data_IF_323077879580
#
_entry.id   IF_323077879580
#
_cell.length_a   1.000
_cell.length_b   1.000
_cell.length_c   1.000
_cell.angle_alpha   90.00
_cell.angle_beta   90.00
_cell.angle_gamma   90.00
#
_symmetry.space_group_name_H-M   'P 1'
#
loop_
_entity.id
_entity.type
_entity.pdbx_description
1 polymer ?
#
# COMPACT_ATOMS: atom_id res chain seq x y z
N UNK A 1 -47.38 45.62 -26.74
CA UNK A 1 -48.20 46.43 -25.48
C UNK A 1 -48.90 45.41 -25.06
N UNK A 2 -49.10 45.29 -24.09
CA UNK A 2 -49.93 44.09 -22.84
C UNK A 2 -51.18 43.09 -23.06
N UNK A 3 -50.45 41.81 -22.65
CA UNK A 3 -51.09 41.31 -21.24
C UNK A 3 -52.12 39.99 -21.56
N UNK A 4 -51.59 39.47 -20.49
CA UNK A 4 -52.92 37.77 -20.47
C UNK A 4 -54.12 37.85 -20.09
N UNK A 5 -54.80 36.63 -20.92
CA UNK A 5 -55.67 36.46 -19.79
C UNK A 5 -56.16 34.95 -20.31
N UNK A 6 -55.64 33.33 -19.97
CA UNK A 6 -56.96 32.61 -19.06
C UNK A 6 -57.57 31.87 -20.16
N UNK A 7 -58.13 30.65 -20.55
CA UNK A 7 -58.49 29.24 -19.52
C UNK A 7 -58.82 28.07 -20.24
N UNK A 8 -58.67 26.91 -19.46
CA UNK A 8 -59.70 26.33 -19.49
C UNK A 8 -59.10 24.28 -19.49
N UNK A 9 -59.06 24.01 -18.54
CA UNK A 9 -58.82 22.23 -18.56
C UNK A 9 -59.70 21.68 -18.84
N UNK A 10 -59.84 20.34 -19.75
CA UNK A 10 -61.01 19.30 -19.28
C UNK A 10 -60.43 17.73 -18.57
N UNK A 11 -61.00 17.32 -17.77
CA UNK A 11 -60.83 16.00 -16.95
C UNK A 11 -61.13 14.70 -18.19
N UNK A 12 -59.75 13.39 -18.04
CA UNK A 12 -59.95 12.44 -18.64
C UNK A 12 -59.28 11.64 -17.66
N UNK A 13 -59.89 10.11 -17.19
CA UNK A 13 -59.55 8.92 -16.47
C UNK A 13 -58.68 8.07 -16.99
N UNK A 14 -58.09 7.54 -16.23
CA UNK A 14 -57.36 6.16 -15.98
C UNK A 14 -56.63 5.31 -17.08
N UNK A 15 -55.29 4.93 -16.71
CA UNK A 15 -54.42 3.17 -17.53
C UNK A 15 -53.54 3.41 -16.41
N UNK A 16 -54.02 2.16 -16.22
CA UNK A 16 -53.30 0.93 -15.41
C UNK A 16 -51.57 0.99 -15.46
N UNK A 17 -50.57 1.19 -14.91
CA UNK A 17 -49.14 0.65 -14.86
C UNK A 17 -49.11 -0.01 -13.66
N UNK A 18 -48.69 -1.83 -14.19
CA UNK A 18 -48.26 -2.63 -13.44
C UNK A 18 -47.41 -2.19 -12.42
N UNK A 19 -47.18 -2.83 -11.30
CA UNK A 19 -45.58 -2.52 -10.94
C UNK A 19 -44.71 -3.75 -11.02
N UNK A 20 -43.62 -2.72 -11.36
CA UNK A 20 -42.32 -3.56 -11.26
C UNK A 20 -41.00 -3.60 -9.95
N UNK A 21 -40.92 -4.10 -9.01
CA UNK A 21 -39.77 -4.08 -7.97
C UNK A 21 -38.73 -3.53 -8.37
N UNK A 22 -38.09 -2.35 -7.67
CA UNK A 22 -36.53 -1.81 -7.72
C UNK A 22 -35.26 -2.75 -7.37
N UNK A 23 -34.68 -3.11 -8.29
CA UNK A 23 -33.35 -4.01 -7.76
C UNK A 23 -32.20 -2.73 -6.77
N UNK A 24 -31.95 -3.77 -6.15
CA UNK A 24 -31.31 -3.15 -5.16
C UNK A 24 -30.18 -2.27 -5.71
N UNK A 25 -29.90 -1.02 -5.56
CA UNK A 25 -29.04 -0.22 -5.71
C UNK A 25 -27.56 -1.43 -4.58
N UNK A 26 -26.47 -1.83 -5.16
CA UNK A 26 -25.19 -2.15 -4.65
C UNK A 26 -24.52 -0.97 -4.57
N UNK A 27 -24.16 -0.24 -3.42
CA UNK A 27 -23.54 0.83 -2.97
C UNK A 27 -22.03 0.68 -3.32
N UNK A 28 -20.96 0.57 -4.68
CA UNK A 28 -19.86 0.67 -5.44
C UNK A 28 -19.08 2.00 -4.53
N UNK A 29 -18.91 2.19 -3.59
CA UNK A 29 -18.19 3.37 -3.45
C UNK A 29 -17.07 3.28 -4.01
N UNK A 30 -16.79 3.61 -5.03
CA UNK A 30 -15.37 4.02 -5.65
C UNK A 30 -14.88 5.39 -5.11
N UNK A 31 -12.90 5.24 -4.47
CA UNK A 31 -13.14 6.43 -3.94
C UNK A 31 -12.18 7.44 -5.24
N UNK A 32 -13.25 8.27 -5.42
CA UNK A 32 -13.06 9.47 -6.42
C UNK A 32 -11.49 10.42 -5.69
N UNK A 33 -10.28 9.83 -6.84
CA UNK A 33 -9.02 10.72 -6.68
C UNK A 33 -10.12 12.70 -6.64
N UNK A 34 -9.80 12.74 -5.64
CA UNK A 34 -10.28 14.36 -5.67
C UNK A 34 -9.28 14.79 -4.67
N UNK A 35 -8.03 16.09 -4.91
CA UNK A 35 -7.29 16.38 -4.76
C UNK A 35 -8.14 17.31 -3.51
N UNK A 36 -7.96 16.68 -2.09
CA UNK A 36 -8.05 16.97 -0.58
C UNK A 36 -7.01 18.16 -0.12
N UNK A 37 -7.34 19.48 -0.69
CA UNK A 37 -6.90 20.69 0.69
C UNK A 37 -7.49 20.36 1.63
N UNK A 38 -7.03 19.92 2.27
CA UNK A 38 -7.45 20.41 3.83
C UNK A 38 -6.75 21.13 4.85
N UNK A 39 -7.99 21.96 4.97
CA UNK A 39 -7.18 23.05 6.07
C UNK A 39 -6.99 22.48 7.39
N UNK A 40 -6.23 22.91 7.81
CA UNK A 40 -5.63 22.36 9.22
C UNK A 40 -6.45 22.02 10.48
N UNK A 41 -6.86 21.24 10.92
CA UNK A 41 -7.88 20.98 11.91
C UNK A 41 -7.26 21.15 13.07
N UNK A 42 -6.65 21.66 14.26
CA UNK A 42 -6.74 21.62 15.45
C UNK A 42 -6.25 19.99 16.35
N UNK A 43 -6.81 18.88 15.71
CA UNK A 43 -7.12 17.44 16.27
C UNK A 43 -6.24 16.59 15.84
N UNK A 44 -5.28 16.27 16.78
CA UNK A 44 -4.73 14.78 16.59
C UNK A 44 -4.96 13.51 15.59
N UNK A 45 -4.45 13.78 14.22
CA UNK A 45 -4.76 12.60 13.48
C UNK A 45 -5.28 11.04 14.47
N UNK A 46 -6.21 10.78 14.11
CA UNK A 46 -6.50 9.13 15.36
C UNK A 46 -5.80 8.14 13.87
N UNK A 47 -5.52 8.19 12.97
CA UNK A 47 -4.72 7.12 12.44
C UNK A 47 -3.19 7.11 12.38
N UNK A 48 -2.94 8.28 13.17
CA UNK A 48 -0.92 8.10 13.30
C UNK A 48 -0.49 7.29 13.83
N UNK A 49 0.57 6.76 13.68
CA UNK A 49 1.28 5.49 13.97
C UNK A 49 2.18 5.77 15.65
N UNK A 50 1.28 6.80 16.39
CA UNK A 50 1.68 7.72 17.46
C UNK A 50 0.79 8.30 18.35
N UNK A 51 -0.54 8.33 17.81
CA UNK A 51 -1.79 8.00 18.41
C UNK A 51 -3.08 7.46 18.76
N UNK A 52 -2.17 6.43 19.15
CA UNK A 52 -3.52 4.90 19.39
C UNK A 52 -4.59 4.68 20.28
N UNK A 53 -5.09 5.97 20.46
CA UNK A 53 -6.08 5.76 21.30
C UNK A 53 -7.52 5.88 20.15
N UNK A 54 -8.23 4.68 20.79
CA UNK A 54 -9.52 4.66 20.51
C UNK A 54 -10.70 3.35 21.22
N UNK A 55 -11.85 3.89 21.23
CA UNK A 55 -12.21 3.09 22.00
C UNK A 55 -13.08 1.14 21.74
N UNK A 56 -13.07 0.39 22.82
CA UNK A 56 -13.56 -0.74 23.30
C UNK A 56 -14.50 -1.16 21.53
N UNK A 57 -14.21 -2.16 20.88
CA UNK A 57 -15.18 -3.12 19.83
C UNK A 57 -16.27 -3.73 20.53
N UNK A 58 -17.50 -3.87 19.96
CA UNK A 58 -18.71 -5.14 20.62
C UNK A 58 -18.51 -6.36 19.51
N UNK A 59 -18.56 -7.10 19.71
CA UNK A 59 -18.48 -8.50 19.07
C UNK A 59 -19.84 -9.11 18.78
N UNK A 60 -20.02 -9.64 17.51
CA UNK A 60 -21.12 -9.98 17.47
C UNK A 60 -20.65 -11.22 16.42
N UNK A 61 -20.60 -12.69 16.53
CA UNK A 61 -20.36 -14.14 15.99
C UNK A 61 -21.87 -14.22 15.40
N UNK A 62 -20.83 -15.30 14.27
CA UNK A 62 -22.36 -15.54 13.11
C UNK A 62 -22.24 -17.32 13.61
N UNK A 63 -23.47 -17.58 13.52
CA UNK A 63 -24.41 -18.90 13.85
C UNK A 63 -24.29 -19.91 12.62
N UNK A 64 -23.70 -20.86 12.31
CA UNK A 64 -23.89 -22.41 11.89
C UNK A 64 -23.21 -23.17 12.13
N UNK A 65 -23.18 -24.38 12.59
CA UNK A 65 -22.74 -25.51 12.64
C UNK A 65 -22.76 -26.33 11.13
N UNK A 66 -22.20 -27.13 11.01
CA UNK A 66 -21.73 -28.14 9.97
C UNK A 66 -21.05 -29.29 10.43
N UNK A 67 -21.36 -30.83 10.07
CA UNK A 67 -20.74 -31.69 11.25
C UNK A 67 -20.03 -32.32 10.21
N UNK A 68 -18.71 -32.91 10.35
CA UNK A 68 -17.97 -33.88 9.41
C UNK A 68 -17.66 -35.32 9.43
N UNK A 69 -17.42 -35.84 8.39
CA UNK A 69 -16.67 -36.99 8.39
C UNK A 69 -16.25 -37.18 6.78
N UNK A 70 -15.95 -36.56 6.10
CA UNK A 70 -15.22 -36.72 5.16
C UNK A 70 -13.38 -36.31 4.76
N UNK A 71 -13.11 -35.15 5.74
CA UNK A 71 -12.09 -34.64 6.03
C UNK A 71 -10.60 -34.95 5.95
N UNK A 72 -10.53 -35.91 6.82
CA UNK A 72 -9.23 -36.45 7.21
C UNK A 72 -8.32 -37.22 6.54
N UNK A 73 -8.57 -37.70 5.07
CA UNK A 73 -7.32 -37.90 4.02
C UNK A 73 -7.23 -37.11 3.02
N UNK A 74 -7.79 -36.03 2.84
CA UNK A 74 -7.37 -35.36 1.48
C UNK A 74 -6.76 -33.79 2.19
N UNK A 75 -6.33 -33.65 3.90
CA UNK A 75 -6.00 -32.80 4.19
C UNK A 75 -4.39 -32.37 4.55
N UNK A 76 -4.03 -34.64 4.62
CA UNK A 76 -2.87 -34.57 4.99
C UNK A 76 -1.81 -34.24 3.72
N UNK A 77 -2.53 -34.33 2.68
CA UNK A 77 -1.00 -34.38 1.29
C UNK A 77 -1.08 -33.22 0.97
N UNK A 78 -2.08 -31.80 1.23
CA UNK A 78 -1.85 -30.40 0.25
C UNK A 78 -1.36 -29.83 1.51
N UNK A 79 -1.02 -29.80 2.78
CA UNK A 79 -0.38 -29.07 3.83
C UNK A 79 0.86 -28.64 4.31
N UNK A 80 2.11 -28.73 3.72
CA UNK A 80 3.01 -27.87 3.92
C UNK A 80 3.19 -26.26 4.21
N UNK A 81 2.49 -25.42 4.66
CA UNK A 81 2.81 -24.19 5.07
C UNK A 81 3.88 -24.22 6.25
N UNK A 82 3.77 -25.10 7.11
CA UNK A 82 4.98 -24.89 8.20
C UNK A 82 6.43 -24.80 7.42
N UNK A 83 6.92 -25.26 6.33
CA UNK A 83 8.08 -25.04 5.92
C UNK A 83 8.80 -23.87 5.21
N UNK A 84 7.49 -23.05 4.71
CA UNK A 84 7.67 -21.73 4.31
C UNK A 84 8.22 -20.42 5.25
N UNK A 85 7.19 -20.47 6.42
CA UNK A 85 7.43 -19.66 7.72
C UNK A 85 8.66 -19.67 7.96
N UNK A 86 9.34 -21.01 8.10
CA UNK A 86 10.72 -21.11 8.71
C UNK A 86 12.05 -20.81 7.57
N UNK A 87 11.38 -20.92 6.40
CA UNK A 87 12.24 -20.46 4.88
C UNK A 87 12.52 -18.73 5.16
N UNK A 88 11.38 -18.11 5.57
CA UNK A 88 11.23 -16.56 5.06
C UNK A 88 11.82 -15.82 6.36
N UNK A 89 11.84 -16.73 7.82
CA UNK A 89 12.31 -16.56 9.25
C UNK A 89 13.83 -16.22 8.88
N UNK A 90 14.30 -17.37 8.09
CA UNK A 90 15.71 -17.54 7.82
C UNK A 90 16.23 -16.87 7.14
N UNK A 91 15.71 -16.19 5.94
CA UNK A 91 16.10 -14.91 5.24
C UNK A 91 16.19 -13.82 5.99
N UNK A 92 15.37 -13.55 7.06
CA UNK A 92 15.29 -12.33 7.70
C UNK A 92 16.36 -12.67 8.76
N UNK A 93 16.81 -13.98 9.24
CA UNK A 93 17.76 -13.88 10.36
C UNK A 93 18.92 -13.32 9.62
N UNK A 94 19.56 -13.96 8.36
CA UNK A 94 20.43 -14.43 7.73
C UNK A 94 20.49 -12.46 7.28
N UNK A 95 19.51 -11.71 6.87
CA UNK A 95 20.22 -10.70 6.81
C UNK A 95 20.43 -9.21 7.71
N UNK A 96 19.53 -9.71 8.89
CA UNK A 96 19.99 -8.81 10.18
C UNK A 96 21.31 -9.75 10.96
N UNK A 97 21.42 -10.22 11.24
CA UNK A 97 22.32 -10.75 11.66
C UNK A 97 22.06 -11.65 12.61
N UNK A 98 20.84 -11.26 13.27
CA UNK A 98 20.68 -12.06 14.66
C UNK A 98 18.99 -12.98 14.30
N UNK A 99 18.90 -13.96 15.63
CA UNK A 99 17.78 -14.62 15.09
C UNK A 99 16.18 -13.69 15.33
N UNK A 100 15.30 -14.08 14.98
CA UNK A 100 14.01 -13.59 14.96
C UNK A 100 13.42 -13.93 16.58
N UNK A 101 13.29 -12.93 17.56
CA UNK A 101 11.86 -13.86 18.21
C UNK A 101 10.46 -14.00 17.83
N UNK A 102 10.64 -15.88 18.45
CA UNK A 102 9.52 -16.58 17.83
C UNK A 102 8.72 -16.42 19.33
N UNK A 103 8.94 -16.35 20.69
CA UNK A 103 8.45 -17.29 21.35
C UNK A 103 7.04 -15.69 21.92
N UNK A 104 6.26 -15.88 21.73
CA UNK A 104 4.45 -14.62 21.50
C UNK A 104 5.04 -13.45 23.01
N UNK A 105 4.95 -14.30 24.33
CA UNK A 105 5.65 -12.85 25.35
C UNK A 105 6.40 -12.61 25.29
N UNK A 106 7.61 -12.97 24.64
CA UNK A 106 8.44 -12.17 24.54
C UNK A 106 8.80 -10.85 23.09
N UNK A 107 7.64 -10.98 22.54
CA UNK A 107 7.50 -10.31 21.34
C UNK A 107 6.95 -8.81 21.94
N UNK A 108 7.46 -7.82 21.34
CA UNK A 108 7.07 -6.78 21.73
C UNK A 108 5.46 -5.93 21.24
N UNK A 109 4.59 -5.44 21.71
CA UNK A 109 2.91 -5.07 21.20
C UNK A 109 2.93 -3.96 20.48
N UNK A 110 3.66 -3.54 20.37
CA UNK A 110 4.43 -2.08 19.77
C UNK A 110 5.68 -1.87 19.30
N UNK A 111 5.76 -1.35 18.06
CA UNK A 111 6.91 -0.70 17.74
C UNK A 111 6.44 0.71 16.17
N UNK A 112 7.88 1.44 16.39
CA UNK A 112 7.65 3.02 15.40
C UNK A 112 8.73 3.10 14.84
N UNK A 113 9.20 2.93 13.54
CA UNK A 113 10.27 3.12 12.99
C UNK A 113 10.49 4.40 12.92
N UNK A 114 11.38 4.87 13.71
CA UNK A 114 11.99 6.43 13.55
C UNK A 114 13.66 6.76 13.13
N UNK A 115 13.92 7.93 12.27
CA UNK A 115 13.05 9.00 11.65
C UNK A 115 11.86 7.82 10.88
N UNK A 116 10.90 8.39 10.98
CA UNK A 116 9.38 8.09 9.71
C UNK A 116 9.87 7.83 8.51
N UNK A 117 9.45 6.86 7.37
CA UNK A 117 9.74 7.06 5.76
C UNK A 117 8.91 8.05 5.68
N UNK A 118 9.43 9.13 4.77
CA UNK A 118 8.68 10.04 4.23
C UNK A 118 7.33 10.31 3.29
N UNK A 119 6.07 10.49 3.72
CA UNK A 119 5.77 10.76 2.31
C UNK A 119 5.53 11.31 1.14
N UNK A 120 5.29 10.50 -0.20
CA UNK A 120 5.31 11.36 -1.48
C UNK A 120 4.82 10.51 -2.15
N UNK A 121 4.56 11.27 -3.62
CA UNK A 121 3.41 10.29 -4.68
C UNK A 121 4.41 9.26 -5.03
N UNK A 122 3.40 8.42 -5.34
CA UNK A 122 3.74 7.10 -6.18
C UNK A 122 4.10 7.29 -8.04
N UNK A 123 4.21 9.26 -7.57
CA UNK A 123 4.56 9.77 -9.70
C UNK A 123 4.05 8.81 -10.58
N UNK A 124 2.39 8.86 -10.80
CA UNK A 124 1.84 8.29 -11.82
C UNK A 124 2.35 8.25 -12.93
N UNK A 125 2.06 7.35 -14.07
CA UNK A 125 2.30 7.10 -15.54
C UNK A 125 1.77 7.88 -16.24
N UNK A 126 0.31 7.80 -16.16
CA UNK A 126 -0.62 8.56 -16.65
C UNK A 126 -0.59 10.28 -16.62
N UNK A 127 0.20 10.76 -15.60
CA UNK A 127 0.48 12.40 -15.23
C UNK A 127 1.93 12.18 -15.85
N UNK A 128 2.27 11.77 -16.40
CA UNK A 128 3.90 11.84 -17.24
C UNK A 128 4.93 11.76 -16.26
N UNK A 129 5.01 10.52 -15.17
CA UNK A 129 5.58 10.16 -14.05
C UNK A 129 6.46 11.42 -13.20
N UNK A 130 7.45 12.25 -13.53
CA UNK A 130 8.13 12.76 -12.94
C UNK A 130 8.17 14.36 -13.41
N UNK A 131 7.56 14.45 -15.36
CA UNK A 131 7.24 15.36 -15.42
C UNK A 131 6.04 16.26 -15.39
N UNK A 132 5.48 15.54 -14.37
CA UNK A 132 4.16 16.26 -13.90
C UNK A 132 4.46 17.94 -13.26
N UNK A 133 3.80 18.71 -13.61
CA UNK A 133 3.72 20.06 -13.20
C UNK A 133 3.14 19.96 -11.72
N UNK A 134 4.05 19.90 -10.14
CA UNK A 134 2.72 19.54 -9.00
C UNK A 134 2.75 21.00 -8.59
N UNK A 135 3.73 21.64 -9.09
CA UNK A 135 3.47 23.26 -8.70
C UNK A 135 3.14 23.91 -9.51
N UNK A 136 1.63 24.84 -9.33
CA UNK A 136 1.15 25.76 -10.54
C UNK A 136 2.28 26.90 -11.01
N UNK A 137 2.68 26.80 -12.18
CA UNK A 137 3.77 27.87 -12.76
C UNK A 137 4.89 27.37 -12.49
N UNK A 138 5.30 26.63 -12.10
CA UNK A 138 7.14 25.80 -12.09
C UNK A 138 6.88 24.72 -12.95
N UNK A 139 8.39 25.06 -13.24
CA UNK A 139 8.55 23.73 -14.45
C UNK A 139 8.93 22.25 -13.27
N UNK A 140 8.70 21.43 -14.29
CA UNK A 140 8.69 20.21 -13.31
C UNK A 140 9.83 19.56 -12.48
N UNK A 141 9.91 18.75 -11.87
CA UNK A 141 11.21 17.88 -11.53
C UNK A 141 12.21 17.94 -12.83
N UNK A 142 11.61 17.07 -13.78
CA UNK A 142 12.62 16.76 -14.97
C UNK A 142 13.18 17.94 -15.66
N UNK A 143 12.00 18.91 -15.64
CA UNK A 143 13.03 20.05 -16.49
C UNK A 143 13.44 20.74 -15.66
N UNK A 144 13.60 20.95 -14.60
CA UNK A 144 14.57 21.47 -13.60
C UNK A 144 16.03 20.84 -13.36
N UNK A 145 15.81 19.21 -12.83
CA UNK A 145 17.01 18.72 -13.44
C UNK A 145 17.84 18.84 -14.41
N UNK A 146 17.02 18.82 -15.89
CA UNK A 146 17.70 18.86 -17.23
C UNK A 146 18.50 19.83 -17.20
N UNK A 147 17.56 21.14 -16.62
CA UNK A 147 18.17 22.92 -17.05
C UNK A 147 19.48 23.05 -15.96
N UNK A 148 19.25 22.76 -14.79
CA UNK A 148 20.83 22.71 -13.88
C UNK A 148 21.87 22.22 -14.19
N UNK A 149 21.77 20.88 -14.87
CA UNK A 149 22.76 20.09 -15.18
C UNK A 149 23.50 20.20 -16.53
N UNK A 150 22.96 21.12 -17.34
CA UNK A 150 23.13 21.35 -18.91
C UNK A 150 22.78 20.25 -19.62
N UNK A 151 21.30 19.65 -19.64
CA UNK A 151 21.22 18.65 -20.15
C UNK A 151 19.83 19.27 -21.18
N UNK A 152 19.29 19.10 -22.57
CA UNK A 152 18.28 19.25 -23.17
C UNK A 152 17.11 18.84 -22.45
N UNK A 153 16.40 19.91 -21.98
CA UNK A 153 15.33 19.50 -21.15
C UNK A 153 13.87 18.74 -22.23
N UNK A 154 13.57 19.17 -23.17
CA UNK A 154 12.89 18.14 -24.36
C UNK A 154 13.25 16.84 -24.15
N UNK A 155 14.66 16.64 -24.68
CA UNK A 155 15.09 14.85 -24.94
C UNK A 155 14.83 14.42 -23.78
N UNK A 156 15.19 15.22 -22.68
CA UNK A 156 15.36 14.74 -20.92
C UNK A 156 13.80 14.09 -20.72
N UNK A 157 12.72 15.21 -20.84
CA UNK A 157 11.16 14.58 -20.51
C UNK A 157 10.76 13.57 -21.09
N UNK A 158 11.51 13.55 -22.97
CA UNK A 158 10.69 12.40 -23.55
C UNK A 158 11.58 11.33 -23.20
N UNK A 159 12.25 11.45 -22.62
CA UNK A 159 12.79 9.71 -22.15
C UNK A 159 12.89 9.29 -20.54
N UNK A 160 12.07 10.30 -19.61
CA UNK A 160 11.42 10.25 -18.85
C UNK A 160 9.99 9.38 -18.96
N UNK A 161 9.35 9.91 -19.91
CA UNK A 161 8.05 9.70 -20.38
C UNK A 161 8.32 8.07 -21.03
N UNK A 162 9.14 8.09 -21.81
CA UNK A 162 9.22 6.42 -22.54
C UNK A 162 9.58 5.53 -21.84
N UNK A 163 10.34 6.05 -20.42
CA UNK A 163 10.76 4.61 -19.41
C UNK A 163 9.75 4.72 -18.50
N UNK A 164 8.77 5.80 -17.86
CA UNK A 164 7.98 5.50 -17.36
C UNK A 164 6.87 6.04 -17.04
N UNK A 165 6.96 6.81 -18.07
CA UNK A 165 5.25 8.20 -18.02
C UNK A 165 4.61 7.78 -19.26
N UNK A 166 3.93 8.71 -19.83
CA UNK A 166 2.93 8.65 -20.79
C UNK A 166 3.35 7.75 -21.90
N UNK A 167 4.62 8.14 -22.82
CA UNK A 167 4.88 7.31 -24.13
C UNK A 167 5.19 5.93 -23.93
N UNK A 168 5.65 5.67 -22.43
CA UNK A 168 5.95 4.34 -22.25
C UNK A 168 4.66 3.51 -22.08
N UNK A 169 3.46 3.74 -22.71
CA UNK A 169 1.87 3.35 -22.96
C UNK A 169 1.84 3.62 -24.26
N UNK A 170 2.42 4.05 -24.91
CA UNK A 170 1.90 3.91 -26.47
C UNK A 170 1.31 2.94 -27.06
N UNK A 171 1.26 1.74 -26.83
CA UNK A 171 0.53 0.50 -26.84
C UNK A 171 -0.72 0.36 -26.56
N UNK A 172 -1.34 1.45 -25.71
CA UNK A 172 -2.70 1.16 -25.25
C UNK A 172 -3.51 2.12 -25.98
N UNK A 173 -4.94 2.14 -25.91
CA UNK A 173 -5.87 2.31 -26.69
C UNK A 173 -5.38 4.11 -26.88
N UNK A 174 -5.68 4.82 -27.52
CA UNK A 174 -4.94 6.46 -27.70
C UNK A 174 -6.82 6.69 -27.42
N UNK A 175 -6.23 8.13 -27.17
CA UNK A 175 -7.33 9.06 -26.16
C UNK A 175 -6.92 10.67 -26.72
N UNK A 176 -8.11 11.64 -26.13
CA UNK A 176 -8.03 12.84 -26.55
C UNK A 176 -9.19 13.35 -25.07
N UNK A 177 -9.42 12.62 -24.79
CA UNK A 177 -10.71 12.96 -23.35
C UNK A 177 -10.85 11.45 -22.71
N UNK A 178 -10.87 11.62 -21.31
CA UNK A 178 -11.64 10.58 -20.23
C UNK A 178 -12.36 9.54 -20.98
N UNK A 179 -13.36 10.14 -21.24
CA UNK A 179 -14.75 9.25 -22.41
C UNK A 179 -14.04 8.39 -23.56
N UNK A 180 -12.78 8.56 -23.89
CA UNK A 180 -12.87 7.49 -24.79
C UNK A 180 -12.13 6.16 -23.94
N UNK A 181 -11.53 6.82 -22.74
CA UNK A 181 -11.56 5.36 -21.57
C UNK A 181 -12.46 4.61 -21.11
N UNK A 182 -13.78 5.42 -21.34
CA UNK A 182 -14.66 4.61 -20.23
C UNK A 182 -14.74 3.54 -20.60
N UNK A 183 -14.90 2.92 -22.05
CA UNK A 183 -15.50 1.67 -22.03
C UNK A 183 -14.54 0.18 -22.03
N UNK A 184 -13.53 0.81 -21.06
CA UNK A 184 -12.23 0.18 -21.29
C UNK A 184 -12.45 -0.76 -19.53
N UNK A 185 -13.51 -0.25 -18.27
CA UNK A 185 -13.75 -0.40 -17.27
C UNK A 185 -12.44 -0.90 -16.43
N UNK A 186 -10.86 -0.37 -16.71
CA UNK A 186 -9.52 -0.73 -15.76
C UNK A 186 -9.18 0.47 -14.89
N UNK A 187 -10.22 1.06 -14.74
CA UNK A 187 -9.87 2.64 -14.18
C UNK A 187 -8.84 3.21 -14.81
N UNK A 188 -8.96 3.36 -16.32
CA UNK A 188 -8.13 4.13 -16.96
C UNK A 188 -8.61 5.53 -17.21
N UNK A 189 -7.39 6.54 -17.26
CA UNK A 189 -7.68 7.81 -16.89
C UNK A 189 -6.76 8.12 -18.62
N UNK A 190 -7.50 9.29 -19.38
CA UNK A 190 -6.47 9.91 -20.21
C UNK A 190 -5.60 10.35 -20.43
N UNK A 191 -4.35 9.81 -20.17
CA UNK A 191 -3.06 10.58 -20.09
C UNK A 191 -2.38 11.29 -20.97
N UNK A 192 -2.50 12.24 -21.20
CA UNK A 192 -1.76 13.75 -22.55
C UNK A 192 -0.58 14.19 -21.95
N UNK A 193 0.16 14.02 -22.30
CA UNK A 193 1.39 14.93 -22.46
C UNK A 193 1.92 16.72 -22.40
N UNK A 194 1.97 17.65 -21.42
CA UNK A 194 2.33 19.03 -21.77
C UNK A 194 2.51 19.04 -23.55
N UNK A 195 1.71 20.22 -23.94
CA UNK A 195 1.60 20.64 -24.98
C UNK A 195 1.18 19.94 -26.28
N UNK A 196 0.75 18.30 -25.80
CA UNK A 196 0.30 17.33 -26.83
C UNK A 196 -1.18 17.10 -26.76
N UNK A 197 -2.42 17.34 -28.11
CA UNK A 197 -3.39 17.01 -27.97
C UNK A 197 -4.33 15.61 -27.93
N UNK A 198 -3.45 14.84 -27.68
CA UNK A 198 -3.87 13.07 -27.19
C UNK A 198 -2.95 13.14 -26.88
N UNK A 199 -3.16 11.41 -26.73
CA UNK A 199 -2.17 10.34 -25.74
C UNK A 199 -3.15 9.08 -25.28
N UNK A 200 -3.13 8.50 -24.35
CA UNK A 200 -3.50 6.80 -23.84
C UNK A 200 -4.03 6.90 -23.09
N UNK A 201 -4.92 5.96 -23.11
CA UNK A 201 -5.57 5.60 -21.97
C UNK A 201 -5.10 4.83 -20.68
N UNK A 202 -4.69 5.30 -20.10
CA UNK A 202 -3.61 4.49 -18.59
C UNK A 202 -4.74 4.20 -17.51
N UNK A 203 -4.27 3.37 -16.60
CA UNK A 203 -4.99 2.64 -15.57
C UNK A 203 -4.19 3.89 -14.41
N UNK A 204 -4.67 4.46 -13.73
CA UNK A 204 -4.42 5.51 -12.81
C UNK A 204 -3.57 5.09 -12.13
N UNK A 205 -3.73 3.45 -11.07
CA UNK A 205 -2.79 3.51 -10.13
C UNK A 205 -1.48 2.95 -10.86
N UNK A 206 -0.75 2.98 -12.30
CA UNK A 206 0.43 2.99 -12.88
C UNK A 206 1.19 3.86 -11.97
N UNK A 207 2.28 3.84 -11.63
CA UNK A 207 3.71 4.50 -11.22
C UNK A 207 4.37 3.98 -10.86
N UNK A 208 5.27 4.35 -9.84
CA UNK A 208 6.55 3.92 -8.88
C UNK A 208 6.62 3.86 -7.59
N UNK A 209 5.30 3.22 -7.23
CA UNK A 209 5.54 3.05 -5.65
C UNK A 209 6.07 2.18 -4.78
N UNK A 210 6.40 1.20 -6.14
CA UNK A 210 7.67 0.37 -5.95
C UNK A 210 8.86 0.77 -5.60
N UNK A 211 9.37 2.12 -6.06
CA UNK A 211 10.05 3.26 -5.93
C UNK A 211 10.69 4.04 -5.10
N UNK A 212 9.48 4.65 -4.74
CA UNK A 212 9.09 5.70 -3.50
C UNK A 212 9.55 5.03 -2.19
N UNK A 213 9.03 4.02 -2.10
CA UNK A 213 8.68 3.45 -0.73
C UNK A 213 10.42 3.07 -0.31
N UNK A 214 11.48 2.45 -0.87
CA UNK A 214 12.59 2.13 -0.32
C UNK A 214 13.01 3.79 -0.67
N UNK A 215 12.84 4.40 -1.29
CA UNK A 215 13.55 5.80 -1.39
C UNK A 215 13.13 6.50 0.32
N UNK A 216 12.18 6.34 0.01
CA UNK A 216 11.66 6.90 1.70
C UNK A 216 11.83 6.66 2.94
N UNK A 217 12.20 5.01 2.36
CA UNK A 217 13.28 4.49 3.80
C UNK A 217 14.58 5.02 4.08
N UNK A 218 15.37 4.51 3.22
CA UNK A 218 16.46 4.50 3.15
C UNK A 218 17.15 6.34 2.82
N UNK A 219 16.67 7.09 2.36
CA UNK A 219 17.06 8.28 2.00
C UNK A 219 16.35 9.11 2.88
N UNK A 220 16.98 9.85 3.30
CA UNK A 220 16.79 11.36 4.52
C UNK A 220 15.55 12.45 4.04
N UNK A 221 14.36 12.67 4.41
CA UNK A 221 13.59 13.62 3.87
C UNK A 221 14.52 14.48 3.61
N UNK A 222 14.01 15.24 1.96
CA UNK A 222 14.68 16.87 2.43
C UNK A 222 13.46 17.48 2.84
N UNK A 223 14.74 18.78 3.33
CA UNK A 223 13.40 19.90 4.31
C UNK A 223 13.32 21.25 3.51
N UNK A 224 14.62 21.86 3.01
CA UNK A 224 14.56 23.22 2.47
C UNK A 224 14.89 23.38 1.15
N UNK A 225 14.60 23.71 0.05
CA UNK A 225 14.34 24.09 -1.00
C UNK A 225 16.21 24.46 -1.41
N UNK A 226 16.54 24.31 -2.69
CA UNK A 226 18.12 24.17 -2.93
C UNK A 226 18.10 25.03 -4.09
N UNK A 227 19.09 25.52 -4.29
CA UNK A 227 19.51 26.33 -5.86
C UNK A 227 20.50 25.86 -6.42
N UNK A 228 20.17 25.34 -7.34
CA UNK A 228 21.92 24.57 -8.37
C UNK A 228 21.67 25.39 -9.50
N UNK A 229 23.00 25.62 -9.92
CA UNK A 229 22.81 26.86 -11.30
C UNK A 229 21.74 27.47 -11.81
N UNK A 230 21.42 28.08 -10.79
CA UNK A 230 20.03 28.84 -10.83
C UNK A 230 18.66 28.73 -10.93
N UNK A 231 18.88 27.53 -10.53
CA UNK A 231 17.52 26.83 -10.71
C UNK A 231 17.21 26.29 -8.98
N UNK A 232 15.90 26.55 -8.47
CA UNK A 232 15.90 26.39 -7.46
C UNK A 232 14.58 24.59 -7.47
N UNK A 233 15.36 23.76 -6.65
CA UNK A 233 14.34 22.37 -6.69
C UNK A 233 13.84 22.75 -5.00
N UNK A 234 12.70 22.42 -5.24
CA UNK A 234 11.83 22.51 -3.40
C UNK A 234 11.75 20.87 -3.34
N UNK A 235 11.74 20.44 -1.69
CA UNK A 235 11.86 19.21 -1.47
C UNK A 235 11.04 18.30 -2.08
N UNK A 236 9.48 18.68 -2.71
CA UNK A 236 9.00 17.57 -3.54
C UNK A 236 9.74 17.53 -4.61
N UNK A 237 10.42 18.43 -5.61
CA UNK A 237 11.26 18.21 -6.54
C UNK A 237 11.91 17.07 -6.54
N UNK A 238 13.25 17.35 -5.30
CA UNK A 238 14.12 16.13 -4.84
C UNK A 238 13.35 15.06 -4.60
N UNK A 239 12.23 14.95 -3.95
CA UNK A 239 11.19 13.79 -3.68
C UNK A 239 11.00 12.86 -5.27
N UNK A 240 10.69 13.83 -6.20
CA UNK A 240 11.05 13.00 -7.86
C UNK A 240 11.90 12.54 -8.19
N UNK A 241 13.05 13.21 -8.09
CA UNK A 241 14.72 13.04 -8.54
C UNK A 241 14.69 11.59 -8.02
N UNK A 242 14.79 11.14 -6.62
CA UNK A 242 15.14 10.36 -5.90
C UNK A 242 14.17 8.92 -5.90
N UNK A 243 12.68 9.20 -5.94
CA UNK A 243 12.43 7.74 -6.48
C UNK A 243 12.54 7.53 -7.69
N UNK A 244 12.52 8.54 -8.93
CA UNK A 244 12.59 7.98 -10.33
C UNK A 244 13.86 7.31 -10.21
N UNK A 245 15.19 7.68 -9.73
CA UNK A 245 16.65 6.85 -9.60
C UNK A 245 16.48 5.44 -8.97
N UNK A 246 15.24 4.97 -8.08
CA UNK A 246 15.13 3.46 -7.55
C UNK A 246 14.73 3.15 -8.46
N UNK A 247 13.93 4.09 -9.27
CA UNK A 247 13.10 2.67 -10.50
C UNK A 247 13.78 2.05 -11.44
N UNK A 248 14.85 3.46 -11.71
CA UNK A 248 16.28 3.17 -12.87
C UNK A 248 17.38 2.37 -12.22
N UNK A 249 17.37 2.41 -10.99
CA UNK A 249 18.48 1.58 -10.00
C UNK A 249 18.08 0.26 -9.87
N UNK A 250 19.56 -0.79 -10.24
CA UNK A 250 19.28 -2.36 -9.49
C UNK A 250 19.60 -2.05 -7.88
N UNK A 251 18.48 -2.21 -7.29
CA UNK A 251 18.44 -2.81 -5.82
C UNK A 251 18.42 -3.73 -5.68
N UNK A 252 19.35 -4.44 -4.83
CA UNK A 252 19.06 -5.82 -4.18
C UNK A 252 17.98 -5.67 -3.20
N UNK A 253 16.94 -6.46 -3.19
CA UNK A 253 15.87 -7.07 -2.08
C UNK A 253 15.67 -7.91 -2.00
N UNK A 254 15.20 -7.93 -0.57
CA UNK A 254 14.83 -9.63 0.07
C UNK A 254 13.42 -9.63 0.11
N UNK A 255 12.55 -10.21 -0.36
CA UNK A 255 11.08 -10.98 -0.76
C UNK A 255 10.97 -11.56 0.11
N UNK A 256 9.77 -11.76 0.95
CA UNK A 256 9.26 -12.42 1.69
C UNK A 256 7.75 -12.96 1.18
N UNK A 257 7.09 -14.05 0.86
CA UNK A 257 5.36 -14.17 0.28
C UNK A 257 5.95 -14.30 -1.27
N UNK A 258 4.69 -14.50 -1.78
CA UNK A 258 4.18 -14.72 -2.91
C UNK A 258 3.24 -13.62 -3.52
N UNK A 259 3.30 -12.66 -4.77
CA UNK A 259 2.31 -12.22 -5.13
C UNK A 259 1.01 -13.00 -5.59
N UNK A 260 -0.05 -12.37 -5.30
CA UNK A 260 -1.03 -13.02 -6.24
C UNK A 260 -1.46 -12.45 -7.51
N UNK A 261 -1.30 -12.94 -8.67
CA UNK A 261 -1.66 -12.36 -9.84
C UNK A 261 -3.25 -12.14 -9.97
N UNK A 262 -4.34 -12.29 -9.58
CA UNK A 262 -5.46 -12.45 -9.66
C UNK A 262 -5.66 -13.82 -10.12
N UNK A 263 -6.90 -13.94 -10.42
CA UNK A 263 -7.60 -15.55 -10.39
C UNK A 263 -8.82 -16.36 -10.22
N UNK A 264 -8.98 -17.38 -10.56
CA UNK A 264 -9.82 -18.40 -9.86
C UNK A 264 -9.07 -18.67 -8.53
N UNK A 265 -10.17 -17.62 -7.43
CA UNK A 265 -10.11 -17.71 -6.31
C UNK A 265 -10.91 -18.12 -5.61
N UNK A 266 -11.27 -19.16 -4.74
CA UNK A 266 -12.68 -19.74 -4.09
C UNK A 266 -12.50 -20.11 -2.50
N UNK A 267 -12.88 -18.99 -1.55
CA UNK A 267 -12.75 -19.45 -0.22
C UNK A 267 -13.55 -21.26 -0.40
N UNK A 268 -13.20 -21.78 0.62
CA UNK A 268 -13.87 -22.98 1.22
C UNK A 268 -15.19 -22.58 2.36
N UNK A 269 -15.64 -23.70 2.62
CA UNK A 269 -16.81 -23.67 3.73
C UNK A 269 -15.91 -22.40 4.63
N UNK A 270 -14.69 -22.54 5.57
CA UNK A 270 -14.07 -21.60 5.94
C UNK A 270 -13.44 -20.37 6.25
N UNK A 271 -13.82 -19.74 4.82
CA UNK A 271 -12.83 -18.70 4.27
C UNK A 271 -11.75 -19.18 3.75
N UNK A 272 -10.99 -20.16 4.02
CA UNK A 272 -9.51 -20.32 3.43
C UNK A 272 -9.73 -20.54 1.91
N UNK A 273 -9.12 -19.58 1.41
CA UNK A 273 -8.91 -19.26 -0.27
C UNK A 273 -8.34 -20.41 -1.03
N UNK A 274 -8.79 -21.23 -1.47
CA UNK A 274 -7.85 -22.62 -2.60
C UNK A 274 -6.57 -21.43 -3.04
N UNK A 275 -5.76 -20.29 -3.49
CA UNK A 275 -4.92 -20.15 -3.84
C UNK A 275 -3.74 -20.04 -2.78
N UNK A 276 -2.87 -21.28 -3.21
CA UNK A 276 -1.72 -20.63 -2.68
C UNK A 276 -0.89 -19.53 -2.04
N UNK A 277 -0.50 -18.75 -3.63
CA UNK A 277 0.06 -17.33 -3.34
C UNK A 277 -1.09 -16.36 -2.61
N UNK A 278 -2.47 -16.33 -2.61
CA UNK A 278 -3.41 -15.94 -1.72
C UNK A 278 -2.81 -15.75 -0.08
N UNK A 279 -2.76 -16.91 0.06
CA UNK A 279 -2.43 -17.60 1.43
C UNK A 279 -1.27 -17.45 1.61
N UNK A 280 -0.02 -17.06 1.30
CA UNK A 280 1.37 -16.99 0.75
C UNK A 280 2.09 -16.12 1.99
N UNK A 281 1.28 -15.26 2.70
CA UNK A 281 1.70 -14.15 3.63
C UNK A 281 0.65 -14.76 5.14
N UNK A 282 1.91 -16.21 5.63
CA UNK A 282 1.31 -16.58 6.57
C UNK A 282 1.10 -15.75 8.00
N UNK A 283 0.55 -15.26 8.85
CA UNK A 283 -0.22 -14.65 9.74
C UNK A 283 1.02 -14.48 10.74
N UNK A 284 1.55 -15.84 11.05
CA UNK A 284 2.71 -15.94 11.98
C UNK A 284 3.61 -14.80 11.81
N UNK A 285 3.97 -15.48 9.98
CA UNK A 285 5.49 -14.84 9.72
C UNK A 285 5.08 -13.17 9.69
N UNK A 286 3.92 -12.83 9.46
CA UNK A 286 3.57 -11.15 9.71
C UNK A 286 3.90 -10.74 10.90
N UNK A 287 3.00 -11.26 11.97
CA UNK A 287 3.23 -10.73 13.50
C UNK A 287 5.01 -11.16 13.83
N UNK A 288 5.26 -12.04 13.70
CA UNK A 288 7.15 -12.43 14.10
C UNK A 288 7.60 -11.22 13.61
N UNK A 289 7.32 -11.14 12.01
CA UNK A 289 8.34 -9.78 11.22
C UNK A 289 8.19 -8.32 11.75
N UNK A 290 6.74 -8.37 11.85
CA UNK A 290 6.23 -6.70 12.54
C UNK A 290 6.94 -6.84 13.74
N UNK A 291 6.28 -7.73 14.64
CA UNK A 291 7.44 -7.27 16.18
C UNK A 291 8.92 -7.46 16.24
N UNK A 292 9.33 -7.87 15.44
CA UNK A 292 10.73 -8.30 15.48
C UNK A 292 11.57 -6.63 14.86
N UNK A 293 10.90 -6.31 13.65
CA UNK A 293 11.65 -5.30 13.18
C UNK A 293 10.85 -4.06 13.69
N UNK A 294 10.06 -3.42 13.80
CA UNK A 294 9.50 -2.55 14.37
C UNK A 294 9.80 -2.16 16.06
N UNK A 295 9.76 -3.61 16.44
CA UNK A 295 9.98 -3.12 17.98
C UNK A 295 10.69 -4.03 18.97
N UNK A 296 12.10 -4.43 18.10
CA UNK A 296 13.24 -4.90 18.74
C UNK A 296 14.59 -4.32 17.66
N UNK A 297 14.21 -4.02 16.20
CA UNK A 297 15.39 -4.23 15.51
C UNK A 297 15.38 -2.54 15.01
N UNK A 298 14.66 -1.72 15.28
CA UNK A 298 14.38 -0.51 14.76
C UNK A 298 14.38 -0.35 13.27
N UNK A 299 13.97 -1.16 12.67
CA UNK A 299 13.91 -1.71 11.20
C UNK A 299 12.57 -1.30 10.88
N UNK A 300 12.31 -1.26 9.48
CA UNK A 300 11.13 -1.03 9.07
C UNK A 300 11.12 -2.11 7.45
N UNK A 301 10.22 -2.28 6.82
CA UNK A 301 8.93 -2.79 5.59
C UNK A 301 8.72 -2.63 4.81
N UNK A 302 8.30 -2.82 3.51
CA UNK A 302 7.23 -2.54 2.45
C UNK A 302 6.77 -3.42 2.36
N UNK A 303 5.11 -3.27 2.72
CA UNK A 303 4.13 -3.98 2.31
C UNK A 303 3.30 -4.35 1.19
N UNK A 304 2.63 -4.60 0.24
CA UNK A 304 1.61 -4.49 -0.44
C UNK A 304 0.47 -4.74 0.55
N UNK A 305 -0.31 -3.23 0.87
CA UNK A 305 -1.79 -3.39 1.30
C UNK A 305 -2.83 -3.56 0.87
N UNK A 306 -2.78 -3.78 -0.38
CA UNK A 306 -4.25 -4.37 -1.24
C UNK A 306 -4.29 -5.79 -1.41
N UNK A 307 -4.91 -6.73 -1.41
CA UNK A 307 -5.16 -7.98 -1.55
C UNK A 307 -5.90 -8.06 -3.09
N UNK A 308 -5.48 -7.60 -3.83
CA UNK A 308 -6.29 -6.84 -4.99
C UNK A 308 -5.15 -7.52 -6.59
N UNK A 309 -5.59 -7.20 -7.32
CA UNK A 309 -4.87 -7.22 -8.63
C UNK A 309 -3.94 -6.00 -8.73
N UNK A 310 -4.10 -5.18 -8.25
CA UNK A 310 -3.32 -3.77 -8.28
C UNK A 310 -2.24 -3.84 -7.35
N UNK A 311 -1.23 -3.24 -7.44
CA UNK A 311 0.13 -3.78 -6.37
C UNK A 311 0.07 -2.22 -6.00
N UNK A 312 -0.02 -1.77 -4.51
CA UNK A 312 0.18 -1.06 -3.88
C UNK A 312 1.40 -0.83 -2.25
N UNK A 313 2.26 -0.49 -2.75
CA UNK A 313 3.48 -0.87 -1.96
C UNK A 313 3.97 0.46 -1.02
N UNK A 314 3.52 0.43 -0.17
CA UNK A 314 3.55 1.51 1.38
C UNK A 314 4.34 1.07 2.34
N UNK A 315 5.55 2.12 2.88
CA UNK A 315 6.38 2.29 3.55
C UNK A 315 6.39 2.22 4.64
N UNK A 316 6.18 0.76 5.46
CA UNK A 316 5.69 0.84 7.27
C UNK A 316 6.04 1.71 8.13
N UNK A 317 5.24 2.31 8.73
CA UNK A 317 5.82 3.37 9.89
C UNK A 317 5.89 2.28 11.31
N UNK A 318 4.86 1.96 11.48
CA UNK A 318 4.39 1.12 13.21
C UNK A 318 3.41 -0.15 12.68
N UNK A 319 3.60 -0.44 14.16
CA UNK A 319 3.14 -1.91 14.23
C UNK A 319 2.06 -1.70 15.62
N UNK A 320 1.04 -2.16 15.75
CA UNK A 320 0.47 -2.40 17.22
C UNK A 320 -0.03 -3.55 17.99
N UNK A 321 -0.08 -4.28 18.99
CA UNK A 321 -1.32 -4.99 19.34
C UNK A 321 -2.25 -4.45 19.88
N UNK A 322 -3.28 -4.58 19.46
CA UNK A 322 -4.96 -4.46 20.09
C UNK A 322 -5.43 -5.41 20.97
N UNK A 323 -5.24 -6.68 20.95
CA UNK A 323 -5.98 -7.46 21.57
C UNK A 323 -5.33 -8.58 21.60
N UNK A 324 -4.69 -9.70 22.64
CA UNK A 324 -4.17 -10.97 22.31
C UNK A 324 -5.22 -11.92 23.72
N UNK A 325 -5.44 -12.79 23.00
CA UNK A 325 -6.74 -13.48 23.53
C UNK A 325 -6.40 -15.06 23.56
N UNK A 326 -5.76 -15.86 24.96
CA UNK A 326 -5.23 -17.05 24.68
C UNK A 326 -6.65 -17.60 24.94
N UNK A 327 -7.16 -18.55 23.68
CA UNK A 327 -8.05 -19.84 23.69
C UNK A 327 -7.32 -21.72 23.85
N UNK A 328 -8.45 -22.09 24.32
CA UNK A 328 -7.85 -24.03 23.56
C UNK A 328 -8.46 -24.24 21.93
N UNK A 329 -7.73 -24.83 21.25
CA UNK A 329 -7.92 -25.54 20.20
C UNK A 329 -9.50 -25.73 20.19
N UNK A 330 -9.95 -26.47 21.29
CA UNK A 330 -11.54 -26.83 20.93
C UNK A 330 -12.16 -24.89 20.79
N UNK A 331 -11.30 -24.08 21.73
CA UNK A 331 -12.58 -22.98 21.64
C UNK A 331 -12.65 -22.63 20.45
N UNK A 332 -11.57 -21.95 19.85
CA UNK A 332 -11.09 -21.32 18.74
C UNK A 332 -11.89 -21.91 17.13
N UNK A 333 -11.35 -23.69 17.41
CA UNK A 333 -12.32 -24.40 16.34
C UNK A 333 -13.66 -24.10 16.38
N UNK A 334 -14.52 -23.95 17.24
CA UNK A 334 -15.85 -23.96 17.56
C UNK A 334 -16.38 -22.71 16.98
N UNK A 335 -15.47 -21.32 17.70
CA UNK A 335 -15.49 -20.12 17.59
C UNK A 335 -15.61 -19.40 16.16
N UNK A 336 -14.38 -19.99 15.10
CA UNK A 336 -13.99 -19.53 14.39
C UNK A 336 -14.63 -20.35 13.13
N UNK A 337 -14.63 -21.58 12.98
CA UNK A 337 -14.89 -22.74 12.25
C UNK A 337 -16.22 -23.35 12.27
N UNK A 338 -16.82 -23.36 13.24
CA UNK A 338 -18.01 -24.06 13.40
C UNK A 338 -17.43 -25.82 14.35
N UNK A 339 -16.65 -25.99 14.66
CA UNK A 339 -15.65 -27.20 14.35
C UNK A 339 -15.55 -27.90 15.89
N UNK A 340 -15.74 -29.07 15.98
CA UNK A 340 -15.23 -29.96 17.27
C UNK A 340 -13.62 -29.62 17.63
N UNK A 341 -12.94 -29.94 16.49
CA UNK A 341 -11.55 -30.16 16.18
C UNK A 341 -10.66 -28.99 15.87
N UNK A 342 -9.74 -28.51 16.20
CA UNK A 342 -8.84 -27.52 15.23
C UNK A 342 -8.10 -27.96 14.42
N UNK A 343 -8.39 -27.91 12.99
CA UNK A 343 -8.13 -28.77 11.60
C UNK A 343 -6.95 -27.85 11.33
N UNK A 344 -6.26 -27.07 11.37
CA UNK A 344 -5.40 -26.65 10.96
C UNK A 344 -3.73 -27.08 10.83
N UNK A 345 -3.53 -27.21 12.22
CA UNK A 345 -2.35 -27.54 12.56
C UNK A 345 -2.22 -28.63 14.19
N UNK A 346 -1.71 -30.07 13.65
CA UNK A 346 -2.28 -30.56 14.54
C UNK A 346 -0.62 -30.67 15.43
N UNK A 347 0.04 -29.96 14.78
CA UNK A 347 1.52 -29.73 16.37
C UNK A 347 0.80 -28.56 17.46
N UNK A 348 -0.22 -27.54 16.84
CA UNK A 348 -0.75 -26.68 17.95
C UNK A 348 -1.09 -27.32 19.16
N UNK A 349 -0.90 -26.24 20.67
CA UNK A 349 -1.04 -26.94 21.82
C UNK A 349 -1.91 -25.64 22.50
N UNK A 350 -2.21 -24.75 21.46
CA UNK A 350 -2.60 -24.07 22.29
C UNK A 350 -2.91 -22.62 21.39
N UNK A 351 -3.90 -21.86 21.08
CA UNK A 351 -4.08 -20.38 20.09
C UNK A 351 -4.34 -19.43 21.08
N UNK A 352 -3.82 -18.20 20.52
CA UNK A 352 -3.95 -16.76 20.73
C UNK A 352 -4.61 -15.79 19.34
N UNK A 353 -5.76 -15.87 19.75
CA UNK A 353 -6.49 -14.83 18.73
C UNK A 353 -6.12 -13.53 18.87
N UNK A 354 -5.48 -12.75 18.01
CA UNK A 354 -4.53 -11.44 17.61
C UNK A 354 -5.56 -10.25 17.13
N UNK A 355 -6.14 -9.17 17.87
CA UNK A 355 -6.16 -8.29 17.04
C UNK A 355 -5.05 -7.04 16.94
N UNK A 356 -4.29 -6.96 15.60
CA UNK A 356 -3.39 -5.99 15.55
C UNK A 356 -3.28 -4.92 14.34
N UNK A 357 -2.55 -3.76 14.91
CA UNK A 357 -2.44 -2.57 13.15
C UNK A 357 -1.73 -2.69 12.70
N UNK A 358 -1.56 -2.65 11.52
CA UNK A 358 -0.15 -2.05 10.55
C UNK A 358 -0.46 -0.93 10.22
N UNK A 359 0.40 0.34 10.17
CA UNK A 359 0.47 1.58 10.03
C UNK A 359 1.43 1.93 8.81
N UNK A 360 1.32 2.23 7.63
CA UNK A 360 1.99 2.94 6.52
C UNK A 360 1.65 4.49 6.34
N UNK A 361 2.57 4.79 5.56
CA UNK A 361 2.65 6.24 4.68
C UNK A 361 1.57 6.21 3.45
N UNK A 362 1.19 6.96 3.40
CA UNK A 362 0.49 7.00 2.07
C UNK A 362 0.60 8.53 1.65
N UNK A 363 0.39 8.46 0.22
CA UNK A 363 0.87 9.30 -0.80
C UNK A 363 0.39 10.81 -1.15
N UNK A 364 1.34 11.61 -1.09
CA UNK A 364 0.55 13.49 -0.93
C UNK A 364 1.65 14.02 -1.94
N UNK A 365 1.31 15.37 -2.01
CA UNK A 365 1.50 16.41 -3.16
C UNK A 365 1.96 17.44 -2.63
N UNK A 366 1.80 17.18 -0.57
CA UNK A 366 2.39 18.09 0.03
C UNK A 366 3.83 18.78 -0.11
N UNK A 367 4.35 19.58 -0.11
CA UNK A 367 5.94 19.80 0.09
C UNK A 367 6.34 20.31 1.51
N UNK A 368 7.42 20.13 1.27
CA UNK A 368 8.17 20.55 2.53
C UNK A 368 8.96 19.26 3.21
N UNK A 369 9.68 19.45 4.49
CA UNK A 369 9.60 18.05 5.21
C UNK A 369 9.01 18.15 6.55
N UNK A 370 8.13 16.68 5.82
CA UNK A 370 6.60 16.32 6.32
C UNK A 370 6.78 15.75 7.79
N UNK A 371 8.61 14.83 7.76
CA UNK A 371 8.95 13.97 8.91
C UNK A 371 9.34 15.15 10.36
N UNK A 372 10.44 16.37 9.71
CA UNK A 372 10.55 17.07 10.65
C UNK A 372 9.70 18.12 11.46
N UNK A 373 8.88 18.43 10.48
CA UNK A 373 7.28 19.06 10.89
C UNK A 373 6.65 18.65 11.61
N UNK A 374 6.67 17.12 11.92
CA UNK A 374 5.06 16.51 12.31
C UNK A 374 3.99 15.98 11.98
N UNK A 375 4.02 16.58 10.11
CA UNK A 375 2.91 16.63 9.52
C UNK A 375 3.00 15.30 9.02
N UNK A 376 3.81 14.24 8.86
CA UNK A 376 4.08 13.06 8.65
C UNK A 376 2.91 12.07 9.28
N UNK A 377 2.34 12.34 10.43
CA UNK A 377 1.02 12.01 10.94
C UNK A 377 -0.33 12.09 10.06
N UNK A 378 0.05 13.36 9.07
CA UNK A 378 -1.49 13.52 8.81
C UNK A 378 -1.58 12.29 7.24
N UNK A 379 -0.43 11.82 6.88
CA UNK A 379 -0.21 11.11 5.79
C UNK A 379 0.01 9.67 5.92
N UNK A 380 -0.22 9.46 7.66
CA UNK A 380 -0.41 8.05 7.96
C UNK A 380 -1.28 7.55 8.08
N UNK A 381 -1.97 6.49 7.65
CA UNK A 381 -2.88 5.62 7.84
C UNK A 381 -2.83 4.44 8.16
N UNK A 382 -4.05 2.54 8.47
CA UNK A 382 -3.16 1.84 8.74
C UNK A 382 -4.58 0.79 8.26
N UNK A 383 -4.07 -0.09 8.28
CA UNK A 383 -5.61 -1.32 8.40
C UNK A 383 -5.59 -2.52 10.14
N UNK A 384 -6.56 -2.50 10.61
CA UNK A 384 -6.66 -3.82 11.39
C UNK A 384 -6.61 -4.83 10.61
N UNK A 385 -5.70 -5.77 11.45
CA UNK A 385 -5.32 -7.41 10.82
C UNK A 385 -5.64 -8.40 11.70
N UNK A 386 -6.75 -9.37 11.91
CA UNK A 386 -7.09 -10.56 12.98
C UNK A 386 -6.79 -11.68 12.54
N UNK A 387 -6.06 -12.50 13.45
CA UNK A 387 -5.40 -13.96 13.22
C UNK A 387 -5.35 -14.44 14.59
N UNK A 388 -5.07 -15.96 14.18
CA UNK A 388 -4.74 -17.18 15.20
C UNK A 388 -3.48 -17.22 14.93
N UNK A 389 -2.76 -17.29 15.83
CA UNK A 389 -1.57 -17.85 15.80
C UNK A 389 -2.04 -19.39 17.06
N UNK A 390 -0.96 -20.14 16.08
CA UNK A 390 -0.67 -20.91 16.97
C UNK A 390 0.75 -21.48 17.49
N UNK A 391 0.65 -22.12 18.47
CA UNK A 391 1.30 -21.86 19.52
C UNK A 391 1.78 -23.62 19.83
N UNK A 392 3.13 -24.06 20.50
CA UNK A 392 3.68 -25.05 21.30
C UNK A 392 3.86 -24.86 22.99
N UNK A 393 3.84 -26.03 23.15
CA UNK A 393 4.20 -25.56 24.41
C UNK A 393 4.83 -24.71 25.56
N UNK A 394 5.76 -24.70 24.87
CA UNK A 394 6.73 -23.29 25.31
C UNK A 394 6.33 -21.98 25.36
N UNK A 395 4.86 -21.86 24.27
CA UNK A 395 4.54 -20.50 23.86
C UNK A 395 5.37 -19.92 22.69
N UNK A 396 6.30 -21.37 21.52
CA UNK A 396 6.61 -20.37 20.64
C UNK A 396 5.57 -20.63 19.92
N UNK A 397 5.45 -18.94 18.55
CA UNK A 397 4.17 -19.23 17.33
C UNK A 397 4.77 -20.40 16.61
N UNK A 398 4.27 -21.11 16.43
CA UNK A 398 4.76 -22.41 15.17
C UNK A 398 3.52 -22.30 14.14
N UNK A 399 2.55 -21.38 13.77
CA UNK A 399 1.57 -20.62 13.04
C UNK A 399 0.81 -20.09 13.28
N UNK A 400 -0.13 -20.31 12.32
CA UNK A 400 -1.66 -19.21 12.10
C UNK A 400 -2.35 -18.86 11.48
N UNK A 401 -3.32 -18.58 10.84
CA UNK A 401 -4.82 -18.59 10.49
C UNK A 401 -5.37 -16.69 10.25
N UNK A 402 -5.34 -16.79 9.02
CA UNK A 402 -6.49 -15.45 9.31
C UNK A 402 -7.52 -15.69 9.70
N UNK A 403 -8.47 -14.60 10.04
CA UNK A 403 -9.90 -14.97 10.44
C UNK A 403 -10.59 -13.34 10.53
N UNK A 404 -11.56 -13.19 10.38
CA UNK A 404 -13.23 -12.37 9.60
C UNK A 404 -12.39 -11.90 8.67
N UNK A 405 -12.86 -10.24 8.52
CA UNK A 405 -12.44 -9.75 7.04
C UNK A 405 -10.95 -9.52 7.03
N UNK A 406 -9.88 -10.33 7.69
CA UNK A 406 -8.61 -10.76 7.63
C UNK A 406 -8.37 -11.81 6.76
N UNK A 407 -9.10 -12.56 6.16
CA UNK A 407 -9.09 -13.42 5.42
C UNK A 407 -9.40 -13.05 4.08
N UNK A 408 -9.84 -11.99 4.13
CA UNK A 408 -10.00 -11.12 2.31
C UNK A 408 -9.10 -10.48 1.95
N UNK A 409 -8.64 -9.90 3.41
CA UNK A 409 -7.99 -8.45 2.99
C UNK A 409 -6.90 -8.31 4.54
N UNK A 410 -5.66 -8.80 3.91
CA UNK A 410 -4.41 -8.58 4.40
C UNK A 410 -3.21 -8.35 3.64
N UNK A 411 -2.27 -8.13 4.23
CA UNK A 411 -0.94 -7.92 2.99
C UNK A 411 -0.53 -8.75 2.34
N UNK A 412 -0.22 -8.94 0.89
CA UNK A 412 0.00 -9.84 -0.05
C UNK A 412 1.78 -10.16 -0.12
N UNK A 413 2.52 -9.56 0.20
CA UNK A 413 4.11 -9.63 0.19
C UNK A 413 4.49 -8.59 1.61
N UNK A 414 5.50 -9.03 1.92
CA UNK A 414 6.63 -7.75 2.69
C UNK A 414 8.10 -8.13 1.77
N UNK A 415 8.47 -7.01 1.76
CA UNK A 415 9.91 -6.77 1.22
C UNK A 415 10.58 -5.50 1.67
N UNK A 416 12.08 -5.95 1.55
CA UNK A 416 13.16 -4.93 1.91
C UNK A 416 14.50 -4.70 0.59
N UNK A 417 14.18 -3.18 1.13
CA UNK A 417 15.75 -2.93 0.11
C UNK A 417 16.78 -2.85 1.01
N UNK A 418 17.71 -3.59 0.07
CA UNK A 418 18.70 -4.04 1.24
C UNK A 418 20.36 -2.89 1.47
N UNK A 419 20.09 -2.05 0.41
CA UNK A 419 20.92 -0.97 0.40
C UNK A 419 20.60 0.12 -0.47
N UNK A 420 21.43 1.28 -0.51
CA UNK A 420 21.38 2.39 -1.57
C UNK A 420 21.23 1.93 -2.73
N UNK A 421 20.99 2.80 -3.50
CA UNK A 421 21.49 2.57 -5.28
C UNK A 421 23.26 3.20 -5.59
N UNK A 422 23.73 2.13 -5.88
CA UNK A 422 25.64 2.71 -5.83
C UNK A 422 25.52 4.24 -6.39
N UNK A 423 26.66 4.88 -5.66
CA UNK A 423 27.00 6.09 -5.68
C UNK A 423 27.37 6.88 -6.90
N UNK A 424 27.64 5.66 -7.84
CA UNK A 424 27.88 6.16 -9.53
C UNK A 424 26.93 6.28 -10.60
N UNK A 425 25.49 5.27 -10.09
CA UNK A 425 25.00 5.26 -10.61
C UNK A 425 24.08 6.18 -11.27
N UNK A 426 23.77 5.99 -12.66
CA UNK A 426 23.33 6.78 -13.58
C UNK A 426 22.19 6.36 -14.63
N UNK A 427 20.72 6.02 -14.05
CA UNK A 427 19.69 5.45 -14.86
C UNK A 427 20.13 5.78 -16.47
N UNK A 428 18.90 5.05 -17.18
CA UNK A 428 18.56 4.89 -18.40
C UNK A 428 18.25 6.06 -19.16
N UNK A 429 17.99 6.70 -18.26
CA UNK A 429 17.44 8.54 -18.72
C UNK A 429 18.48 9.22 -18.70
N UNK A 430 19.68 9.15 -18.09
CA UNK A 430 20.88 10.16 -17.69
C UNK A 430 20.34 11.11 -16.37
N UNK A 431 19.87 10.01 -15.58
CA UNK A 431 19.53 10.76 -13.72
C UNK A 431 20.24 10.23 -13.08
N UNK A 432 21.10 10.94 -12.52
CA UNK A 432 22.62 10.84 -12.03
C UNK A 432 22.27 10.58 -10.31
N UNK A 433 22.99 9.30 -9.59
CA UNK A 433 22.28 8.95 -8.07
C UNK A 433 23.00 10.29 -7.76
N UNK A 434 24.55 10.91 -7.75
CA UNK A 434 25.82 11.18 -7.18
C UNK A 434 24.91 12.87 -7.27
N UNK A 435 24.49 13.38 -8.67
CA UNK A 435 23.65 14.71 -8.47
C UNK A 435 22.86 14.91 -7.82
N UNK A 436 21.65 13.90 -7.84
CA UNK A 436 20.33 14.16 -6.47
C UNK A 436 20.95 13.47 -5.09
N UNK A 437 22.21 13.37 -5.03
CA UNK A 437 22.49 12.77 -3.90
C UNK A 437 22.61 14.26 -2.83
N UNK A 438 24.02 15.17 -3.76
CA UNK A 438 24.22 16.39 -3.87
C UNK A 438 22.89 17.28 -3.05
N UNK A 439 22.32 17.54 -4.07
CA UNK A 439 20.91 18.16 -3.50
C UNK A 439 20.14 17.86 -2.72
N UNK A 440 19.74 16.73 -2.29
CA UNK A 440 19.29 15.73 -1.43
C UNK A 440 20.26 16.10 -0.34
N UNK A 441 21.69 15.84 0.47
CA UNK A 441 22.54 16.77 1.44
C UNK A 441 22.29 18.32 1.61
N UNK A 442 21.99 19.08 0.69
CA UNK A 442 22.27 20.04 0.30
C UNK A 442 20.08 20.72 1.30
N UNK A 443 19.21 20.03 0.87
CA UNK A 443 18.37 19.84 1.43
C UNK A 443 17.84 19.86 2.56
N UNK A 444 18.59 18.66 2.82
CA UNK A 444 18.56 17.84 4.89
C UNK A 444 19.03 18.78 5.32
N UNK A 445 20.34 19.93 5.27
CA UNK A 445 20.76 20.60 5.96
C UNK A 445 20.67 22.24 5.67
N UNK A 446 19.26 22.35 5.01
CA UNK A 446 19.14 23.22 4.94
C UNK A 446 20.39 24.59 4.68
N UNK A 447 20.80 24.16 4.03
CA UNK A 447 22.59 24.84 3.59
C UNK A 447 22.29 26.41 3.00
N UNK A 448 21.14 26.49 2.18
CA UNK A 448 20.76 27.54 0.79
C UNK A 448 19.50 28.32 1.20
N UNK A 449 19.55 28.04 3.03
CA UNK A 449 18.43 28.67 3.35
C UNK A 449 18.21 30.09 4.35
#
# INVERSE_FOLDING_TARGET
PTVKTGTTTPVGKTGTTTGTAPPSKTSTTTPSAGVVQGTPGNAKPKDCATGWEETKPTRKLRDSAVSGRELDEKLQTKRQLEANTNKDIAKLEAYFGTSMETTLKNLPTEGVHTPSPWPGPYWPTYQDGINVQWSQGEASPAEKYATAFGLDPTDFMNKVSKDNGIDSMSKRTKCTSDNDCASLNDGSGCGIRAGQSSGYCIPTWYGICHAWTPASMLEAEPNCPVTHNGVTFHPMDLKALISDIYDGASISTLFTGTRFNGGSNTPDEYGRHSSAAYRDLNPAFFHITAANLLGKLNATFIADVTAGSEVWNQPVRGFKVYEQTEMSLEEAAQTFYGLETYPWNAAAKSIVYVKSRLSWIFETYTDGGLVSSGQVDQFTTGAYYTYLLEMDDDGTIIGGEWVYKSDDDHPDFIWFPKAKPAADTVTSIGLSYADVSMLLEKSVACSDS
#
